data_IF_083196459977
#
_entry.id   IF_083196459977
#
_cell.length_a   1.000
_cell.length_b   1.000
_cell.length_c   1.000
_cell.angle_alpha   90.00
_cell.angle_beta   90.00
_cell.angle_gamma   90.00
#
_symmetry.space_group_name_H-M   'P 1'
#
loop_
_entity.id
_entity.type
_entity.pdbx_description
1 polymer ?
#
# COMPACT_ATOMS: atom_id res chain seq x y z
N UNK A 1 0.36 -18.50 -5.03
CA UNK A 1 -0.21 -17.50 -3.71
C UNK A 1 0.29 -16.13 -4.22
N UNK A 2 -0.87 -15.33 -4.70
CA UNK A 2 -1.05 -13.72 -4.81
C UNK A 2 -1.07 -13.03 -3.78
N UNK A 3 -0.35 -12.12 -4.03
CA UNK A 3 -0.05 -11.06 -2.58
C UNK A 3 -1.11 -9.21 -3.16
N UNK A 4 -1.77 -8.82 -2.06
CA UNK A 4 -2.27 -7.74 -2.66
C UNK A 4 -1.49 -6.98 -2.01
N UNK A 5 -0.87 -5.74 -2.11
CA UNK A 5 -0.09 -4.26 -1.92
C UNK A 5 -1.45 -3.15 -1.67
N UNK A 6 -1.66 -3.18 -0.50
CA UNK A 6 -2.49 -2.15 0.00
C UNK A 6 -1.70 -0.85 -0.08
N UNK A 7 -1.99 -0.10 -0.62
CA UNK A 7 -1.42 1.34 -0.18
C UNK A 7 -2.90 2.25 -0.09
N UNK A 8 -2.29 3.00 1.29
CA UNK A 8 -3.50 4.03 1.99
C UNK A 8 -2.85 5.15 1.65
N UNK A 9 -3.21 6.25 1.40
CA UNK A 9 -2.88 7.67 1.63
C UNK A 9 -3.86 8.52 2.29
N UNK A 10 -3.35 8.91 3.84
CA UNK A 10 -4.28 9.90 4.41
C UNK A 10 -3.65 11.09 4.60
N UNK A 11 -4.27 12.36 4.88
CA UNK A 11 -3.88 13.93 5.46
C UNK A 11 -4.29 13.93 6.82
N UNK A 12 -3.37 14.07 7.28
CA UNK A 12 -3.57 14.61 8.73
C UNK A 12 -4.82 16.20 8.77
N UNK A 13 -5.91 15.95 8.24
CA UNK A 13 -6.96 17.29 8.64
C UNK A 13 -7.87 16.19 7.92
N UNK A 14 -8.98 17.49 8.51
CA UNK A 14 -9.78 17.00 7.91
C UNK A 14 -10.48 16.97 6.49
N UNK A 15 -9.64 16.73 5.46
CA UNK A 15 -9.87 16.72 4.13
C UNK A 15 -10.05 14.99 3.60
N UNK A 16 -9.92 15.24 2.22
CA UNK A 16 -11.30 13.85 1.78
C UNK A 16 -10.53 12.46 2.36
N UNK A 17 -11.39 11.84 2.32
CA UNK A 17 -11.21 10.44 2.63
C UNK A 17 -10.44 9.99 2.15
N UNK A 18 -9.65 8.83 2.87
CA UNK A 18 -7.92 8.16 2.44
C UNK A 18 -8.17 7.96 0.92
N UNK A 19 -7.10 7.86 0.58
CA UNK A 19 -7.04 7.38 -1.00
C UNK A 19 -6.84 5.90 -1.10
N UNK A 20 -7.40 4.86 -1.26
CA UNK A 20 -6.87 3.62 -1.27
C UNK A 20 -6.64 3.28 -2.48
N UNK A 21 -5.19 2.96 -3.19
CA UNK A 21 -5.06 1.93 -4.00
C UNK A 21 -4.72 0.34 -3.86
N UNK A 22 -4.51 -0.32 -4.74
CA UNK A 22 -3.73 -1.89 -4.71
C UNK A 22 -3.17 -2.18 -5.83
N UNK A 23 -2.83 -3.04 -5.71
CA UNK A 23 -1.61 -3.50 -6.58
C UNK A 23 -1.55 -5.57 -6.07
N UNK A 24 -1.82 -5.77 -7.19
CA UNK A 24 -1.49 -7.50 -7.01
C UNK A 24 0.13 -8.03 -7.17
N UNK A 25 0.58 -8.71 -6.77
CA UNK A 25 2.07 -9.26 -6.94
C UNK A 25 1.83 -11.18 -6.66
N UNK A 26 2.42 -11.37 -7.54
CA UNK A 26 2.69 -13.07 -7.54
C UNK A 26 3.92 -13.49 -6.56
N UNK A 27 4.54 -12.76 -5.95
CA UNK A 27 5.90 -12.68 -5.07
C UNK A 27 5.75 -12.21 -3.91
N UNK A 28 5.66 -12.38 -2.64
CA UNK A 28 6.16 -11.74 -1.29
C UNK A 28 7.33 -10.59 -1.50
N UNK A 29 8.03 -11.14 -1.82
CA UNK A 29 9.45 -10.14 -1.84
C UNK A 29 9.25 -8.82 -2.78
N UNK A 30 8.57 -9.07 -3.90
CA UNK A 30 8.03 -8.11 -4.77
C UNK A 30 6.93 -7.34 -4.16
N UNK A 31 6.02 -7.57 -3.90
CA UNK A 31 5.15 -6.87 -2.82
C UNK A 31 5.89 -5.72 -1.58
N UNK A 32 6.73 -6.83 -0.84
CA UNK A 32 7.16 -5.74 0.35
C UNK A 32 8.59 -4.67 -0.52
N UNK A 33 9.28 -4.92 -1.61
CA UNK A 33 9.94 -4.29 -2.58
C UNK A 33 9.07 -2.92 -2.68
N UNK A 34 7.88 -3.07 -3.47
CA UNK A 34 7.46 -2.45 -4.06
C UNK A 34 6.68 -1.24 -2.41
N UNK A 35 6.15 -1.62 -2.00
CA UNK A 35 5.79 -1.08 -0.90
C UNK A 35 6.76 -0.15 -0.02
N UNK A 36 8.40 -0.59 0.00
CA UNK A 36 9.54 0.01 0.64
C UNK A 36 9.96 1.51 -0.31
N UNK A 37 9.52 0.86 -1.80
CA UNK A 37 9.98 1.78 -3.25
C UNK A 37 8.51 3.21 -2.93
N UNK A 38 7.59 2.92 -2.97
CA UNK A 38 6.39 3.31 -2.29
C UNK A 38 6.53 4.81 -1.26
N UNK A 39 7.20 3.70 0.03
CA UNK A 39 7.08 5.01 1.06
C UNK A 39 8.27 5.84 0.33
N UNK A 40 9.66 5.45 0.14
CA UNK A 40 10.73 5.96 -0.29
C UNK A 40 10.27 7.25 -1.13
N UNK A 41 9.28 7.13 -2.55
CA UNK A 41 8.77 7.97 -3.37
C UNK A 41 8.13 8.96 -2.45
N UNK A 42 7.50 8.72 -1.38
CA UNK A 42 6.37 9.43 -1.10
C UNK A 42 6.90 9.99 0.47
N UNK A 43 8.01 9.77 0.65
CA UNK A 43 8.94 10.35 1.87
C UNK A 43 9.53 11.86 1.62
N UNK A 44 8.63 12.96 2.08
CA UNK A 44 8.58 13.78 1.93
C UNK A 44 6.96 14.67 1.35
N UNK A 45 6.26 14.15 0.73
CA UNK A 45 4.99 14.38 0.65
C UNK A 45 4.22 14.75 2.26
N UNK A 46 3.41 15.65 2.40
CA UNK A 46 2.14 15.47 3.68
C UNK A 46 1.15 14.76 3.95
N UNK A 47 1.69 14.18 3.19
CA UNK A 47 0.88 12.83 3.73
C UNK A 47 1.28 11.21 4.33
N UNK A 48 0.27 10.84 5.25
CA UNK A 48 1.11 9.81 6.12
C UNK A 48 0.57 8.42 5.13
N UNK A 49 1.35 7.85 4.45
CA UNK A 49 1.57 6.40 3.71
C UNK A 49 1.60 5.29 4.56
N UNK A 50 0.43 4.63 3.99
CA UNK A 50 0.35 2.89 4.61
C UNK A 50 0.35 1.93 4.02
N UNK A 51 1.59 1.11 3.85
CA UNK A 51 1.50 -0.07 3.18
C UNK A 51 1.10 -1.31 3.23
N UNK A 52 0.30 -2.38 3.14
CA UNK A 52 -0.13 -3.28 3.70
C UNK A 52 0.39 -4.45 2.27
N UNK A 53 1.25 -5.46 2.89
CA UNK A 53 1.07 -6.75 2.01
C UNK A 53 0.33 -7.48 2.74
N UNK A 54 -0.94 -8.31 2.14
CA UNK A 54 -2.05 -9.53 2.76
C UNK A 54 -1.72 -10.12 1.55
N UNK A 55 -2.20 -11.64 2.12
CA UNK A 55 -2.32 -12.96 0.98
C UNK A 55 -3.71 -12.89 0.39
N UNK A 56 -3.70 -12.59 -0.80
CA UNK A 56 -4.83 -13.08 -1.47
C UNK A 56 -5.16 -14.14 -1.54
N UNK A 57 -5.78 -14.77 0.16
CA UNK A 57 -6.11 -15.90 0.08
C UNK A 57 -7.63 -15.73 -0.06
N UNK A 58 -8.39 -15.60 -1.08
CA UNK A 58 -9.68 -15.70 -1.32
C UNK A 58 -10.20 -16.54 -0.30
N UNK A 59 -10.78 -16.06 0.86
CA UNK A 59 -11.74 -16.55 1.73
C UNK A 59 -13.07 -17.30 0.85
N UNK A 60 -12.70 -18.40 1.17
CA UNK A 60 -13.52 -19.50 0.14
C UNK A 60 -14.55 -20.14 1.04
#
# INVERSE_FOLDING_TARGET
>A
MNFILWVILATNGAQPAPAIDHAEYTNLEACQHAADQIRESLAGVQFQVHTICTTSEKTK
#
